data_IF_980230094238
#
_entry.id   IF_980230094238
#
_cell.length_a   1.000
_cell.length_b   1.000
_cell.length_c   1.000
_cell.angle_alpha   90.00
_cell.angle_beta   90.00
_cell.angle_gamma   90.00
#
_symmetry.space_group_name_H-M   'P 1'
#
loop_
_entity.id
_entity.type
_entity.pdbx_description
1 polymer ?
#
# COMPACT_ATOMS: atom_id res chain seq x y z
N UNK A 1 -27.91 -3.34 -8.95
CA UNK A 1 -28.05 -1.47 -8.93
C UNK A 1 -27.68 -1.45 -9.78
N UNK A 2 -28.41 -0.40 -10.37
CA UNK A 2 -28.57 0.48 -11.19
C UNK A 2 -27.53 1.91 -11.72
N UNK A 3 -26.15 1.44 -12.54
CA UNK A 3 -25.42 2.73 -12.24
C UNK A 3 -26.05 4.04 -13.24
N UNK A 4 -25.61 5.23 -12.74
CA UNK A 4 -26.27 6.45 -13.58
C UNK A 4 -24.65 6.83 -14.18
N UNK A 5 -23.69 7.29 -13.51
CA UNK A 5 -22.42 7.72 -13.66
C UNK A 5 -21.04 6.94 -13.11
N UNK A 6 -20.33 7.23 -13.98
CA UNK A 6 -18.86 7.00 -12.87
C UNK A 6 -18.14 8.40 -13.79
N UNK A 7 -17.53 8.19 -12.79
CA UNK A 7 -16.34 9.68 -12.67
C UNK A 7 -14.81 9.61 -12.11
N UNK A 8 -13.99 9.65 -13.09
CA UNK A 8 -12.46 9.86 -12.81
C UNK A 8 -11.85 11.06 -12.42
N UNK A 9 -11.27 11.33 -10.72
CA UNK A 9 -10.43 12.04 -11.07
C UNK A 9 -9.28 12.11 -10.57
N UNK A 10 -8.21 13.31 -10.26
CA UNK A 10 -6.81 13.15 -10.24
C UNK A 10 -7.14 14.27 -8.79
N UNK A 11 -7.03 13.52 -7.67
CA UNK A 11 -6.70 13.82 -6.38
C UNK A 11 -5.46 14.48 -5.95
N UNK A 12 -5.08 15.89 -5.32
CA UNK A 12 -3.83 16.24 -4.77
C UNK A 12 -3.91 17.17 -3.65
N UNK A 13 -4.26 16.50 -2.60
CA UNK A 13 -4.53 17.17 -0.98
C UNK A 13 -2.77 17.48 -0.58
N UNK A 14 -2.67 18.89 -0.55
CA UNK A 14 -1.43 19.29 0.13
C UNK A 14 -1.01 18.29 1.32
N UNK A 15 0.40 18.57 1.20
CA UNK A 15 1.23 17.90 2.61
C UNK A 15 1.80 19.19 3.56
N UNK A 16 1.74 19.22 4.69
CA UNK A 16 1.91 20.00 5.92
C UNK A 16 3.62 20.39 5.69
N UNK A 17 4.32 19.22 4.95
CA UNK A 17 5.93 19.60 4.81
C UNK A 17 6.20 18.71 3.35
N UNK A 18 7.44 19.20 2.75
CA UNK A 18 7.38 18.27 1.55
C UNK A 18 7.92 16.72 2.38
N UNK A 19 7.70 15.56 1.72
CA UNK A 19 7.75 13.89 1.61
C UNK A 19 8.71 13.99 0.70
N UNK A 20 9.88 13.53 0.76
CA UNK A 20 10.92 13.28 -0.10
C UNK A 20 11.23 12.08 -0.09
N UNK A 21 11.27 10.74 -1.08
CA UNK A 21 11.68 9.70 -1.74
C UNK A 21 13.01 10.11 -2.24
N UNK A 22 13.53 9.04 -2.39
CA UNK A 22 15.22 8.91 -3.32
C UNK A 22 14.69 9.41 -4.35
N UNK A 23 13.91 8.84 -5.27
CA UNK A 23 12.86 9.30 -6.57
C UNK A 23 12.87 10.73 -6.60
N UNK A 24 12.09 11.31 -5.73
CA UNK A 24 11.23 12.21 -6.04
C UNK A 24 10.52 12.67 -4.92
N UNK A 25 10.46 14.50 -4.68
CA UNK A 25 10.09 15.24 -3.66
C UNK A 25 8.65 15.49 -3.95
N UNK A 26 7.91 15.50 -2.81
CA UNK A 26 6.20 15.54 -3.27
C UNK A 26 5.44 16.62 -1.94
N UNK A 27 5.19 17.57 -2.35
CA UNK A 27 4.15 18.51 -1.39
C UNK A 27 2.51 18.53 -1.73
N UNK A 28 1.93 17.31 -1.84
CA UNK A 28 0.62 17.21 -2.47
C UNK A 28 0.57 15.28 -2.46
N UNK A 29 -0.70 15.22 -2.46
CA UNK A 29 -0.88 13.03 -2.48
C UNK A 29 -1.14 13.68 -4.71
N UNK A 30 -0.78 12.36 -4.90
CA UNK A 30 -1.33 12.09 -6.19
C UNK A 30 -1.70 10.93 -6.32
N UNK A 31 -3.38 10.81 -6.14
CA UNK A 31 -4.24 9.48 -6.00
C UNK A 31 -5.23 10.12 -7.06
N UNK A 32 -5.80 8.43 -7.76
CA UNK A 32 -7.14 8.88 -8.64
C UNK A 32 -8.36 8.48 -7.39
N UNK A 33 -9.31 8.96 -8.36
CA UNK A 33 -10.36 8.52 -7.38
C UNK A 33 -11.23 7.90 -8.68
N UNK A 34 -12.21 6.91 -8.52
CA UNK A 34 -13.12 6.52 -8.90
C UNK A 34 -14.25 6.78 -7.97
N UNK A 35 -15.33 7.72 -8.88
CA UNK A 35 -16.72 7.51 -8.35
C UNK A 35 -17.75 7.41 -8.85
N UNK A 36 -17.96 6.31 -8.37
CA UNK A 36 -19.81 5.63 -9.13
C UNK A 36 -20.68 6.07 -8.47
N UNK A 37 -22.03 6.77 -9.63
CA UNK A 37 -23.31 7.23 -8.71
C UNK A 37 -24.49 5.99 -9.38
N UNK A 38 -24.90 5.66 -8.64
CA UNK A 38 -26.29 5.19 -8.84
C UNK A 38 -27.68 5.53 -9.14
N UNK A 39 -28.55 5.09 -9.78
CA UNK A 39 -29.79 5.61 -10.10
C UNK A 39 -30.65 6.13 -8.71
N UNK A 40 -30.50 5.48 -7.06
CA UNK A 40 -30.99 6.02 -6.40
C UNK A 40 -30.23 7.13 -5.64
N UNK A 41 -29.22 7.16 -6.28
CA UNK A 41 -28.89 8.91 -5.66
C UNK A 41 -27.49 8.65 -4.74
N UNK A 42 -27.10 6.91 -4.34
CA UNK A 42 -25.70 6.86 -3.79
C UNK A 42 -24.60 6.92 -4.47
N UNK A 43 -23.96 7.68 -3.86
CA UNK A 43 -22.14 7.53 -4.42
C UNK A 43 -21.63 6.44 -3.65
N UNK A 44 -20.32 5.49 -4.02
CA UNK A 44 -19.79 4.74 -4.03
C UNK A 44 -18.23 5.22 -4.62
N UNK A 45 -17.17 5.22 -3.93
CA UNK A 45 -15.68 5.51 -4.42
C UNK A 45 -14.64 4.40 -3.84
N UNK A 46 -13.48 4.64 -5.08
CA UNK A 46 -12.48 3.83 -4.96
C UNK A 46 -11.12 4.48 -5.33
N UNK A 47 -10.01 4.73 -4.72
CA UNK A 47 -8.31 5.10 -4.73
C UNK A 47 -7.70 4.01 -5.33
N UNK A 48 -6.77 4.60 -6.67
CA UNK A 48 -5.69 3.75 -6.99
C UNK A 48 -5.07 5.12 -6.29
N UNK A 49 -3.24 4.77 -6.22
CA UNK A 49 -1.86 5.94 -6.28
C UNK A 49 -1.15 5.67 -7.11
N UNK A 50 -1.24 6.19 -8.13
CA UNK A 50 -0.11 5.71 -9.66
C UNK A 50 0.91 6.60 -9.16
N UNK A 51 1.71 5.62 -9.48
CA UNK A 51 3.48 5.85 -9.47
C UNK A 51 4.09 5.38 -10.52
N UNK A 52 4.29 6.70 -11.19
CA UNK A 52 5.00 6.45 -12.68
C UNK A 52 6.27 5.80 -12.59
N UNK A 53 7.32 6.66 -11.52
CA UNK A 53 8.81 5.96 -10.90
C UNK A 53 8.90 4.45 -10.02
N UNK A 54 7.83 4.18 -10.43
CA UNK A 54 7.59 2.90 -9.77
C UNK A 54 7.15 1.67 -10.49
N UNK A 55 5.95 1.76 -11.26
CA UNK A 55 5.27 1.13 -12.39
C UNK A 55 4.88 1.50 -13.42
N UNK A 56 5.55 2.77 -13.93
CA UNK A 56 5.70 3.35 -14.69
C UNK A 56 4.00 3.52 -15.82
N UNK A 57 3.20 4.11 -14.72
CA UNK A 57 1.57 4.46 -14.62
C UNK A 57 1.66 5.86 -15.37
N UNK A 58 2.12 6.30 -16.23
CA UNK A 58 1.54 8.41 -16.44
C UNK A 58 0.30 8.25 -16.33
N UNK A 59 -0.45 9.42 -15.94
CA UNK A 59 -1.70 9.45 -16.21
C UNK A 59 -2.77 9.76 -17.40
N UNK A 60 -1.45 9.66 -18.80
CA UNK A 60 -2.13 9.54 -19.76
C UNK A 60 -2.90 8.07 -19.94
N UNK A 61 -1.88 7.03 -19.68
CA UNK A 61 -2.01 5.45 -19.46
C UNK A 61 -3.75 5.47 -18.81
N UNK A 62 -3.48 5.79 -17.75
CA UNK A 62 -5.02 5.39 -16.59
C UNK A 62 -6.41 6.44 -17.41
N UNK A 63 -6.03 7.50 -18.09
CA UNK A 63 -7.27 8.07 -19.09
C UNK A 63 -7.76 7.07 -20.05
N UNK A 64 -6.72 6.82 -20.96
CA UNK A 64 -6.72 5.39 -22.33
C UNK A 64 -7.57 4.65 -21.62
N UNK A 65 -7.13 4.10 -20.50
CA UNK A 65 -7.71 2.99 -20.00
C UNK A 65 -9.27 2.89 -19.58
N UNK A 66 -9.32 4.16 -19.04
CA UNK A 66 -10.46 4.60 -18.41
C UNK A 66 -12.07 4.57 -19.35
N UNK A 67 -11.50 5.51 -20.45
CA UNK A 67 -12.14 5.61 -21.75
C UNK A 67 -12.51 4.45 -22.46
N UNK A 68 -11.73 3.28 -22.60
CA UNK A 68 -11.86 1.97 -23.17
C UNK A 68 -12.93 1.05 -22.00
N UNK A 69 -12.08 1.21 -20.61
CA UNK A 69 -12.78 0.24 -19.71
C UNK A 69 -14.39 0.12 -20.05
N UNK A 70 -14.41 1.53 -19.08
CA UNK A 70 -15.66 2.12 -18.47
C UNK A 70 -16.83 1.97 -19.46
N UNK A 71 -16.93 2.27 -20.75
CA UNK A 71 -18.37 1.72 -21.53
C UNK A 71 -18.18 0.72 -22.12
N UNK A 72 -17.61 -0.45 -21.72
CA UNK A 72 -17.70 -1.61 -21.68
C UNK A 72 -18.11 -2.51 -20.28
N UNK A 73 -18.13 -1.60 -18.94
CA UNK A 73 -18.29 -2.66 -17.69
C UNK A 73 -19.90 -2.01 -17.81
N UNK A 74 -20.19 -3.82 -18.16
CA UNK A 74 -21.69 -4.09 -17.69
C UNK A 74 -21.91 -4.85 -16.14
N UNK A 75 -22.39 -3.49 -15.76
CA UNK A 75 -21.62 -3.41 -13.96
C UNK A 75 -23.05 -4.39 -13.65
N UNK A 76 -24.15 -4.67 -14.06
CA UNK A 76 -25.04 -5.53 -13.35
C UNK A 76 -24.40 -7.20 -13.68
N UNK A 77 -23.35 -7.11 -14.70
CA UNK A 77 -23.04 -8.64 -14.65
C UNK A 77 -21.72 -8.56 -13.33
N UNK A 78 -21.34 -7.37 -12.79
CA UNK A 78 -20.36 -7.35 -11.51
C UNK A 78 -21.10 -7.76 -10.18
N UNK A 79 -21.69 -8.94 -9.94
CA UNK A 79 -22.14 -9.11 -8.77
C UNK A 79 -21.70 -10.36 -7.82
N UNK A 80 -20.34 -10.62 -8.60
CA UNK A 80 -19.50 -11.56 -7.20
C UNK A 80 -17.95 -10.97 -7.39
N UNK A 81 -17.67 -11.54 -6.19
CA UNK A 81 -15.95 -11.69 -6.18
C UNK A 81 -14.98 -11.82 -7.87
N UNK A 82 -15.68 -13.11 -8.38
CA UNK A 82 -15.21 -13.72 -9.82
C UNK A 82 -15.11 -12.55 -10.54
N UNK A 83 -16.45 -11.79 -10.79
CA UNK A 83 -16.76 -11.03 -12.12
C UNK A 83 -15.44 -9.91 -11.47
N UNK A 84 -15.47 -9.12 -10.60
CA UNK A 84 -14.57 -7.80 -10.22
C UNK A 84 -13.08 -8.66 -10.19
N UNK A 85 -12.69 -9.52 -9.86
CA UNK A 85 -11.52 -9.73 -10.13
C UNK A 85 -11.28 -10.39 -11.15
N UNK A 86 -11.82 -10.54 -12.30
CA UNK A 86 -11.65 -10.55 -13.99
C UNK A 86 -11.46 -9.86 -14.11
N UNK A 87 -12.53 -8.58 -14.02
CA UNK A 87 -12.18 -7.37 -14.56
C UNK A 87 -10.63 -6.51 -13.89
N UNK A 88 -10.33 -6.43 -12.89
CA UNK A 88 -8.89 -6.35 -12.57
C UNK A 88 -7.60 -6.74 -13.37
N UNK A 89 -8.16 -8.01 -13.29
CA UNK A 89 -6.84 -8.99 -14.14
C UNK A 89 -6.86 -8.52 -15.31
N UNK A 90 -7.77 -8.37 -16.62
CA UNK A 90 -8.39 -7.61 -17.53
C UNK A 90 -8.23 -6.16 -17.50
N UNK A 91 -8.15 -4.96 -16.73
CA UNK A 91 -7.30 -3.70 -16.68
C UNK A 91 -5.94 -3.81 -16.39
N UNK A 92 -4.96 -4.73 -15.66
CA UNK A 92 -3.76 -4.87 -15.15
C UNK A 92 -2.81 -5.76 -16.06
N UNK A 93 -3.35 -6.58 -16.75
CA UNK A 93 -2.71 -7.92 -17.77
C UNK A 93 -2.65 -6.83 -19.56
N UNK A 94 -3.80 -6.60 -19.77
CA UNK A 94 -3.77 -5.38 -21.37
C UNK A 94 -3.62 -3.89 -21.03
N UNK A 95 -4.16 -3.60 -20.06
CA UNK A 95 -4.11 -1.99 -20.02
C UNK A 95 -2.65 -1.32 -19.33
N UNK A 96 -2.09 -2.26 -18.48
CA UNK A 96 -1.30 -2.35 -17.79
C UNK A 96 -1.52 -0.67 -16.53
N UNK A 97 -2.56 -0.80 -15.98
CA UNK A 97 -2.48 0.16 -15.30
C UNK A 97 -3.38 -0.50 -13.75
N UNK A 98 -2.43 -0.61 -12.76
CA UNK A 98 -2.86 -1.23 -11.57
C UNK A 98 -3.65 -0.24 -10.34
N UNK A 99 -3.37 1.44 -10.63
CA UNK A 99 -3.82 1.88 -9.88
C UNK A 99 -5.58 2.03 -10.43
N UNK A 100 -5.93 2.10 -11.43
CA UNK A 100 -6.92 2.30 -11.96
C UNK A 100 -8.02 1.20 -11.69
N UNK A 101 -7.13 -0.32 -12.18
CA UNK A 101 -8.10 -1.54 -11.34
C UNK A 101 -8.40 -1.32 -9.49
N UNK A 102 -7.50 -0.88 -9.32
CA UNK A 102 -7.90 -0.95 -7.90
C UNK A 102 -8.55 0.00 -7.63
N UNK A 103 -9.02 1.42 -7.66
CA UNK A 103 -9.74 2.15 -8.30
C UNK A 103 -10.95 1.83 -8.33
N UNK A 104 -11.28 1.32 -9.33
CA UNK A 104 -13.05 0.44 -9.55
C UNK A 104 -13.07 -0.86 -8.60
N UNK A 105 -11.47 -1.33 -8.48
CA UNK A 105 -12.57 -2.86 -7.61
C UNK A 105 -12.59 -2.31 -6.45
N UNK A 106 -12.24 -1.32 -5.87
CA UNK A 106 -12.45 -1.14 -4.35
C UNK A 106 -14.06 -0.20 -4.47
N UNK A 107 -14.23 0.83 -5.45
CA UNK A 107 -15.60 1.13 -5.72
C UNK A 107 -16.70 0.06 -5.36
N UNK A 108 -16.19 -1.01 -6.77
CA UNK A 108 -17.10 -1.84 -6.74
C UNK A 108 -17.48 -3.14 -5.48
N UNK A 109 -16.37 -3.24 -4.87
CA UNK A 109 -16.21 -4.02 -2.99
C UNK A 109 -17.05 -3.16 -2.15
N UNK A 110 -17.47 -2.05 -2.64
CA UNK A 110 -18.40 -1.01 -1.74
C UNK A 110 -19.59 -1.35 -1.87
N UNK A 111 -20.06 -1.14 -3.19
CA UNK A 111 -21.13 -1.40 -3.73
C UNK A 111 -21.78 -2.92 -3.68
N UNK A 112 -20.72 -4.21 -3.68
CA UNK A 112 -21.43 -5.54 -3.33
C UNK A 112 -21.68 -5.67 -2.03
N UNK A 113 -20.76 -5.16 -1.29
CA UNK A 113 -20.67 -4.95 0.18
C UNK A 113 -22.21 -4.61 0.94
N UNK A 114 -22.42 -3.61 0.11
CA UNK A 114 -23.74 -2.86 0.64
C UNK A 114 -24.64 -3.81 -0.19
N UNK A 115 -24.60 -4.30 -1.18
CA UNK A 115 -25.91 -4.69 -2.14
C UNK A 115 -25.92 -6.63 -1.06
N UNK A 116 -25.04 -6.98 -0.89
CA UNK A 116 -24.92 -8.38 -0.06
C UNK A 116 -25.05 -8.38 0.84
N UNK A 117 -25.39 -7.15 2.05
CA UNK A 117 -25.46 -7.09 3.62
C UNK A 117 -24.36 -8.13 4.19
N UNK A 118 -22.88 -7.72 3.51
CA UNK A 118 -21.77 -9.01 3.98
C UNK A 118 -20.75 -7.78 3.72
N UNK A 119 -19.96 -8.05 4.91
CA UNK A 119 -18.79 -6.71 4.81
C UNK A 119 -17.51 -7.09 3.61
N UNK A 120 -16.72 -6.22 3.38
CA UNK A 120 -15.37 -6.26 2.35
C UNK A 120 -14.79 -7.20 2.95
N UNK A 121 -14.40 -7.22 4.63
CA UNK A 121 -13.47 -8.26 5.01
C UNK A 121 -13.89 -9.66 4.58
N UNK A 122 -14.96 -9.85 4.68
CA UNK A 122 -15.95 -11.61 4.34
C UNK A 122 -16.24 -12.22 3.34
N UNK A 123 -16.03 -10.69 2.13
CA UNK A 123 -16.06 -11.01 0.63
C UNK A 123 -14.93 -11.54 -0.04
N UNK A 124 -13.78 -11.04 1.03
CA UNK A 124 -12.33 -10.98 0.28
C UNK A 124 -11.76 -12.32 1.09
N UNK A 125 -12.21 -12.88 2.34
CA UNK A 125 -12.03 -14.00 3.06
C UNK A 125 -13.08 -14.87 3.63
N UNK A 126 -13.34 -15.75 3.11
CA UNK A 126 -14.40 -16.91 3.20
C UNK A 126 -14.47 -17.84 4.69
N UNK A 127 -13.32 -17.40 5.38
CA UNK A 127 -13.15 -18.15 6.90
C UNK A 127 -13.73 -17.03 8.00
N UNK A 128 -14.37 -17.97 8.86
CA UNK A 128 -14.92 -16.95 10.37
C UNK A 128 -13.48 -16.99 10.77
N UNK A 129 -12.44 -16.75 10.97
CA UNK A 129 -11.35 -16.71 11.44
C UNK A 129 -11.07 -15.38 11.40
N UNK A 130 -11.15 -14.28 12.30
CA UNK A 130 -10.77 -13.11 12.76
C UNK A 130 -9.36 -12.95 12.92
N UNK A 131 -8.58 -12.62 12.04
CA UNK A 131 -7.26 -12.29 12.22
C UNK A 131 -6.89 -11.25 13.18
N UNK A 132 -6.28 -11.17 14.32
CA UNK A 132 -5.69 -9.74 15.13
C UNK A 132 -4.93 -8.82 13.97
N UNK A 133 -5.48 -7.03 13.78
CA UNK A 133 -5.21 -6.71 13.15
C UNK A 133 -3.25 -6.71 13.74
N UNK A 134 -2.48 -6.16 13.38
CA UNK A 134 -1.58 -6.08 12.93
C UNK A 134 -1.49 -4.57 13.71
N UNK A 135 -0.40 -4.10 14.66
CA UNK A 135 -0.39 -2.46 15.03
C UNK A 135 0.75 -1.66 13.31
N UNK A 136 0.17 -0.56 12.86
CA UNK A 136 0.74 0.12 12.70
C UNK A 136 1.79 0.65 12.74
N UNK A 137 3.20 0.47 11.72
CA UNK A 137 4.52 1.06 11.94
C UNK A 137 4.88 2.15 11.66
N UNK A 138 5.90 2.73 12.43
CA UNK A 138 6.41 3.90 12.00
C UNK A 138 7.04 3.84 10.81
N UNK A 139 7.57 5.19 10.08
CA UNK A 139 8.72 4.84 9.08
C UNK A 139 9.48 6.29 9.30
N UNK A 140 10.64 5.68 9.57
CA UNK A 140 12.25 7.05 9.57
C UNK A 140 12.51 7.57 8.13
N UNK A 141 12.93 8.72 8.00
CA UNK A 141 13.46 8.94 6.88
C UNK A 141 14.58 10.03 6.91
N UNK A 142 15.55 9.77 7.04
CA UNK A 142 17.06 10.78 7.12
C UNK A 142 17.24 11.70 6.31
N UNK A 143 16.81 12.89 5.95
CA UNK A 143 16.95 14.36 5.54
C UNK A 143 18.45 14.78 6.22
N UNK A 144 17.71 15.49 7.26
CA UNK A 144 18.59 16.26 7.72
C UNK A 144 17.99 15.84 9.42
N UNK A 145 18.87 16.55 10.53
CA UNK A 145 19.24 15.80 11.76
C UNK A 145 17.78 16.34 12.37
N UNK A 146 17.32 17.44 12.17
CA UNK A 146 16.48 17.95 13.07
C UNK A 146 14.97 17.16 13.01
N UNK A 147 14.67 16.76 11.80
CA UNK A 147 13.60 16.26 11.18
C UNK A 147 13.37 15.12 11.20
N UNK A 148 14.86 14.29 11.54
CA UNK A 148 15.03 12.84 11.97
C UNK A 148 14.66 12.51 13.31
N UNK A 149 15.27 13.73 14.39
CA UNK A 149 14.62 13.69 15.69
C UNK A 149 13.37 13.84 15.80
N UNK A 150 12.72 14.57 14.94
CA UNK A 150 11.26 15.09 15.40
C UNK A 150 10.62 14.31 15.42
N UNK A 151 10.86 13.32 13.82
CA UNK A 151 9.68 12.10 13.71
C UNK A 151 10.22 10.59 14.84
N UNK A 152 11.10 10.33 15.32
CA UNK A 152 11.89 9.61 16.45
C UNK A 152 11.37 9.66 17.69
N UNK A 153 10.79 11.35 17.72
CA UNK A 153 10.50 11.95 18.96
C UNK A 153 8.79 10.97 19.12
N UNK A 154 8.14 11.58 17.62
CA UNK A 154 6.66 11.43 17.26
C UNK A 154 6.79 9.72 17.85
N UNK A 155 7.70 8.89 17.16
CA UNK A 155 7.00 7.33 16.77
C UNK A 155 7.24 6.50 18.39
N UNK A 156 8.29 7.48 19.43
CA UNK A 156 8.65 7.22 20.60
C UNK A 156 7.50 7.51 21.26
N UNK A 157 6.66 8.87 21.26
CA UNK A 157 5.54 9.29 21.66
C UNK A 157 4.32 8.51 21.50
N UNK A 158 4.37 7.90 20.61
CA UNK A 158 2.87 6.75 19.77
C UNK A 158 3.65 5.59 20.58
N UNK A 159 4.58 5.32 21.02
CA UNK A 159 4.84 4.17 21.46
C UNK A 159 4.76 2.77 20.17
N UNK A 160 5.30 2.90 19.20
CA UNK A 160 5.09 2.39 17.99
C UNK A 160 5.64 1.04 18.43
N UNK A 161 5.27 -0.20 17.99
CA UNK A 161 6.23 -1.78 18.02
C UNK A 161 7.17 -1.99 17.44
N UNK A 162 6.92 -1.05 15.62
CA UNK A 162 7.81 -1.64 15.00
C UNK A 162 7.96 0.02 13.92
N UNK A 163 9.02 -0.66 13.40
CA UNK A 163 9.48 1.15 12.80
C UNK A 163 10.46 -0.08 11.19
N UNK A 164 10.34 1.35 10.28
CA UNK A 164 11.12 0.99 9.04
C UNK A 164 11.90 2.15 8.94
N UNK A 165 13.13 1.90 8.63
CA UNK A 165 14.51 3.07 9.07
C UNK A 165 14.42 2.84 7.00
N UNK A 166 14.67 4.02 7.21
CA UNK A 166 14.84 4.29 5.21
C UNK A 166 16.60 4.53 5.35
N UNK A 167 17.25 3.51 4.56
CA UNK A 167 18.91 3.19 4.15
C UNK A 167 19.44 4.21 3.22
N UNK A 168 20.61 3.83 2.82
CA UNK A 168 21.35 4.03 1.33
C UNK A 168 22.28 4.76 1.56
N UNK A 169 22.68 5.43 2.37
CA UNK A 169 23.28 6.88 2.83
C UNK A 169 24.60 6.60 3.78
N UNK A 170 25.49 7.11 3.58
CA UNK A 170 26.81 7.72 4.71
C UNK A 170 26.40 7.30 5.85
N UNK A 171 24.91 7.76 6.73
CA UNK A 171 24.49 7.79 7.64
C UNK A 171 23.81 6.62 8.60
N UNK A 172 23.72 5.76 7.62
CA UNK A 172 23.00 4.43 8.11
C UNK A 172 23.11 4.23 9.49
N UNK A 173 24.53 3.72 10.02
CA UNK A 173 24.90 3.21 11.25
C UNK A 173 24.51 4.13 12.25
N UNK A 174 24.92 5.75 12.50
CA UNK A 174 24.49 6.07 13.18
C UNK A 174 23.04 6.39 13.14
N UNK A 175 22.38 6.34 12.33
CA UNK A 175 21.05 6.67 12.41
C UNK A 175 20.51 5.49 13.10
N UNK A 176 20.63 3.94 12.51
CA UNK A 176 20.56 2.53 13.09
C UNK A 176 20.68 2.69 14.54
N UNK A 177 21.85 3.19 15.00
CA UNK A 177 22.69 3.09 16.45
C UNK A 177 21.32 4.29 17.22
N UNK A 178 21.34 5.47 16.87
CA UNK A 178 20.13 6.54 17.36
C UNK A 178 18.87 5.89 17.51
N UNK A 179 18.44 5.50 16.58
CA UNK A 179 16.71 4.61 16.43
C UNK A 179 16.92 3.30 17.59
N UNK A 180 18.00 2.46 18.15
CA UNK A 180 17.88 1.65 19.10
C UNK A 180 18.25 2.69 20.37
N UNK A 181 18.78 3.17 20.40
CA UNK A 181 19.14 4.31 21.48
C UNK A 181 17.96 4.97 21.93
N UNK A 182 17.11 5.66 21.22
CA UNK A 182 15.79 5.96 21.63
C UNK A 182 14.88 5.35 21.88
N UNK A 183 14.40 4.66 20.40
CA UNK A 183 13.33 3.39 20.88
C UNK A 183 13.78 1.92 21.79
N UNK A 184 14.90 1.24 21.81
CA UNK A 184 15.53 0.38 22.75
C UNK A 184 15.01 -0.93 21.76
N UNK A 185 15.97 -2.20 22.07
CA UNK A 185 16.01 -3.32 21.37
C UNK A 185 14.42 -4.12 21.52
N UNK A 186 13.63 -3.99 22.14
CA UNK A 186 12.32 -4.26 22.01
C UNK A 186 11.37 -4.23 20.97
N UNK A 187 11.63 -2.74 19.93
CA UNK A 187 10.82 -2.22 19.00
C UNK A 187 11.40 -3.30 17.24
N UNK A 188 10.58 -3.83 17.10
CA UNK A 188 10.69 -4.56 15.32
C UNK A 188 11.59 -3.75 14.37
N UNK A 189 12.58 -3.77 14.15
CA UNK A 189 13.15 -2.61 13.03
C UNK A 189 13.82 -3.30 12.15
N UNK A 190 13.26 -2.59 10.90
CA UNK A 190 13.10 -3.15 9.55
C UNK A 190 14.11 -2.11 9.05
N UNK A 191 14.73 -1.98 7.95
CA UNK A 191 15.69 -1.25 7.03
C UNK A 191 14.60 -1.29 5.58
N UNK A 192 14.59 -0.26 5.29
CA UNK A 192 14.46 -0.06 3.26
C UNK A 192 15.28 0.65 2.72
N UNK A 193 16.31 0.26 1.83
CA UNK A 193 17.02 0.58 1.21
C UNK A 193 16.43 1.40 -0.16
N UNK A 194 15.41 1.03 -0.21
CA UNK A 194 14.66 1.72 -1.82
C UNK A 194 15.51 1.75 -3.12
N UNK A 195 16.52 0.09 -3.38
CA UNK A 195 17.13 0.02 -4.56
C UNK A 195 18.60 1.16 -4.43
N UNK A 196 18.86 1.34 -2.95
CA UNK A 196 20.10 2.03 -3.38
C UNK A 196 21.34 1.65 -3.29
N UNK A 197 21.75 -0.01 -3.46
CA UNK A 197 23.21 -0.57 -3.32
C UNK A 197 23.40 -1.39 -4.58
N UNK A 198 24.45 -1.31 -5.06
CA UNK A 198 25.32 -2.68 -6.13
C UNK A 198 25.30 -3.82 -4.83
N UNK A 199 25.45 -4.53 -5.53
CA UNK A 199 25.71 -5.96 -4.92
C UNK A 199 27.24 -6.18 -3.78
N UNK A 200 28.06 -5.49 -4.75
CA UNK A 200 29.39 -5.49 -3.25
C UNK A 200 28.61 -4.08 -2.28
N UNK A 201 28.12 -3.06 -2.14
CA UNK A 201 28.05 -2.48 -1.28
C UNK A 201 26.72 -3.06 -0.54
N UNK A 202 26.27 -3.76 -0.74
CA UNK A 202 25.12 -4.39 0.26
C UNK A 202 25.99 -5.81 0.96
N UNK A 203 26.62 -6.46 0.33
CA UNK A 203 27.49 -7.32 1.15
C UNK A 203 28.91 -6.77 1.83
N UNK A 204 29.04 -5.71 1.60
CA UNK A 204 29.88 -5.21 2.68
C UNK A 204 29.03 -4.15 3.82
N UNK A 205 27.91 -3.24 3.68
CA UNK A 205 27.33 -3.09 4.38
C UNK A 205 26.08 -3.70 5.35
N UNK A 206 25.36 -4.85 4.77
CA UNK A 206 24.38 -5.79 5.50
C UNK A 206 25.29 -6.56 6.69
N UNK A 207 26.16 -7.02 7.10
CA UNK A 207 27.15 -7.77 8.02
C UNK A 207 27.20 -6.27 9.30
N UNK A 208 27.40 -5.45 8.66
CA UNK A 208 27.46 -4.20 10.18
C UNK A 208 26.17 -3.98 10.89
N UNK A 209 25.15 -4.66 10.04
CA UNK A 209 23.81 -4.27 10.68
C UNK A 209 23.38 -5.39 12.21
N UNK A 210 24.08 -6.57 11.74
CA UNK A 210 23.73 -7.63 12.56
C UNK A 210 23.90 -7.82 13.77
N UNK A 211 24.52 -6.49 14.30
CA UNK A 211 24.33 -6.77 16.03
C UNK A 211 23.30 -5.57 16.18
N UNK A 212 22.28 -4.99 15.42
CA UNK A 212 21.14 -4.15 15.40
C UNK A 212 19.87 -5.03 15.54
N UNK A 213 19.94 -6.24 15.77
CA UNK A 213 18.44 -7.16 15.78
C UNK A 213 17.59 -6.43 14.00
N UNK A 214 18.11 -6.40 13.33
CA UNK A 214 17.19 -6.14 11.92
C UNK A 214 16.11 -6.96 11.60
N UNK A 215 15.17 -7.03 11.43
CA UNK A 215 14.45 -8.27 11.55
C UNK A 215 14.01 -8.43 9.89
N UNK A 216 13.98 -7.61 8.77
CA UNK A 216 14.49 -7.47 7.69
C UNK A 216 15.07 -5.97 6.80
N UNK A 217 15.42 -6.36 5.76
CA UNK A 217 16.22 -5.39 4.73
C UNK A 217 14.76 -5.71 2.88
N UNK A 218 14.54 -4.30 3.00
CA UNK A 218 13.24 -3.60 1.74
C UNK A 218 14.55 -3.79 0.95
N UNK A 219 14.10 -4.05 -0.67
CA UNK A 219 14.51 -3.62 -1.82
C UNK A 219 16.10 -3.29 -1.82
N UNK A 220 17.21 -4.37 -1.15
CA UNK A 220 18.40 -3.86 -0.92
C UNK A 220 19.17 -3.25 -2.37
N UNK A 221 18.92 -4.13 -3.92
CA UNK A 221 20.06 -4.59 -4.53
C UNK A 221 18.88 -3.09 -6.19
N UNK A 222 20.06 -2.09 -6.60
CA UNK A 222 19.46 -1.48 -7.78
C UNK A 222 19.32 -2.26 -8.58
N UNK A 223 17.93 -1.69 -9.39
CA UNK A 223 17.32 -1.83 -10.27
C UNK A 223 18.13 -3.12 -11.14
N UNK A 224 19.27 -2.59 -11.78
CA UNK A 224 20.38 -3.43 -12.56
C UNK A 224 20.88 -4.70 -11.94
N UNK A 225 20.60 -4.80 -10.85
CA UNK A 225 21.54 -5.99 -10.07
C UNK A 225 20.28 -7.11 -9.82
N UNK A 226 19.09 -6.88 -9.43
CA UNK A 226 17.77 -7.34 -9.02
C UNK A 226 17.79 -8.83 -9.29
N UNK A 227 18.02 -9.33 -10.63
CA UNK A 227 18.42 -10.59 -10.75
C UNK A 227 19.47 -11.18 -9.84
N UNK A 228 20.21 -10.69 -8.96
CA UNK A 228 21.47 -11.03 -7.84
C UNK A 228 20.39 -11.62 -6.41
N UNK A 229 19.12 -10.59 -6.45
CA UNK A 229 18.57 -10.86 -5.01
C UNK A 229 18.69 -12.34 -4.44
N UNK A 230 18.75 -12.95 -5.11
CA UNK A 230 18.95 -14.64 -5.17
C UNK A 230 20.05 -15.19 -4.59
N UNK A 231 21.24 -14.41 -4.80
CA UNK A 231 22.80 -14.89 -4.42
C UNK A 231 22.64 -14.47 -3.10
N UNK A 232 22.46 -12.47 -3.20
CA UNK A 232 22.16 -11.89 -2.10
C UNK A 232 21.79 -12.50 -0.77
N UNK A 233 20.61 -13.09 -0.63
CA UNK A 233 19.96 -13.81 0.18
C UNK A 233 20.36 -15.11 0.99
N UNK A 234 21.03 -15.80 -0.09
CA UNK A 234 22.11 -16.80 0.05
C UNK A 234 23.67 -16.11 0.83
N UNK A 235 24.08 -14.74 0.99
CA UNK A 235 25.08 -14.87 1.42
C UNK A 235 24.65 -13.84 2.69
N UNK A 236 23.84 -13.48 3.25
CA UNK A 236 23.22 -12.59 4.25
C UNK A 236 22.15 -13.43 4.99
N UNK A 237 22.28 -13.42 6.38
CA UNK A 237 21.48 -13.32 7.33
C UNK A 237 19.80 -12.93 7.63
N UNK A 238 19.55 -11.60 7.10
CA UNK A 238 18.95 -10.76 7.66
C UNK A 238 17.95 -11.41 6.18
N UNK A 239 16.76 -11.34 5.96
CA UNK A 239 15.58 -12.05 5.34
C UNK A 239 15.71 -10.41 4.72
N UNK A 240 15.71 -10.40 3.44
CA UNK A 240 14.73 -10.16 2.11
C UNK A 240 13.36 -9.34 2.08
N UNK A 241 13.07 -8.46 2.25
CA UNK A 241 11.69 -7.90 2.01
C UNK A 241 11.48 -7.42 0.05
N UNK A 242 10.27 -7.86 -0.33
CA UNK A 242 10.27 -7.47 -2.01
C UNK A 242 8.99 -6.43 -1.79
N UNK A 243 9.46 -5.05 -2.21
CA UNK A 243 8.81 -4.20 -2.65
C UNK A 243 8.63 -3.94 -4.01
N UNK A 244 9.27 -2.84 -4.85
CA UNK A 244 9.23 -2.55 -6.03
C UNK A 244 9.49 -3.87 -6.82
N UNK A 245 10.23 -4.76 -6.33
CA UNK A 245 10.24 -6.20 -7.65
C UNK A 245 9.16 -7.08 -7.52
N UNK A 246 8.50 -6.91 -6.34
CA UNK A 246 6.91 -7.29 -6.77
C UNK A 246 5.31 -6.70 -6.95
N UNK A 247 4.88 -7.28 -8.26
CA UNK A 247 3.33 -6.34 -8.47
C UNK A 247 2.44 -7.60 -9.05
N UNK A 248 2.94 -8.65 -9.14
CA UNK A 248 1.90 -9.35 -9.44
C UNK A 248 2.46 -11.14 -9.21
N UNK A 249 1.53 -11.92 -9.60
CA UNK A 249 1.88 -13.54 -9.15
C UNK A 249 3.16 -13.94 -10.07
N UNK A 250 3.32 -13.52 -11.10
CA UNK A 250 4.26 -14.22 -11.77
C UNK A 250 5.70 -14.22 -11.20
N UNK A 251 6.02 -12.81 -10.66
CA UNK A 251 7.06 -12.10 -9.79
C UNK A 251 7.16 -12.99 -8.06
N UNK A 252 5.92 -13.18 -7.35
CA UNK A 252 5.87 -13.56 -6.29
C UNK A 252 6.07 -15.28 -6.44
N UNK A 253 6.17 -16.07 -7.91
CA UNK A 253 6.47 -17.12 -7.93
C UNK A 253 7.74 -17.23 -8.34
N UNK A 254 8.36 -16.39 -9.41
CA UNK A 254 9.98 -15.99 -9.86
C UNK A 254 10.75 -16.46 -8.35
N UNK A 255 10.15 -15.44 -7.38
CA UNK A 255 11.43 -15.05 -6.55
C UNK A 255 11.31 -16.23 -5.15
N UNK A 256 9.90 -16.51 -5.22
CA UNK A 256 9.69 -17.95 -4.16
C UNK A 256 10.21 -19.34 -4.35
N UNK A 257 10.52 -19.44 -6.13
CA UNK A 257 11.20 -20.75 -6.38
C UNK A 257 12.71 -20.51 -6.46
N UNK A 258 13.13 -18.97 -6.31
CA UNK A 258 15.11 -18.90 -5.93
C UNK A 258 15.27 -18.93 -4.87
N UNK A 259 14.84 -18.10 -3.62
CA UNK A 259 14.92 -17.31 -2.72
C UNK A 259 14.45 -18.57 -1.10
N UNK A 260 14.95 -19.13 0.02
CA UNK A 260 14.35 -19.87 0.91
C UNK A 260 13.28 -18.79 1.34
N UNK A 261 11.98 -19.44 1.53
CA UNK A 261 10.81 -18.61 2.12
C UNK A 261 11.38 -18.86 3.21
N UNK A 262 12.19 -18.69 4.64
CA UNK A 262 12.58 -18.03 5.36
C UNK A 262 13.32 -16.62 5.25
N UNK A 263 13.53 -17.10 4.24
CA UNK A 263 14.77 -15.57 4.37
C UNK A 263 13.90 -14.37 3.08
N UNK A 264 12.35 -14.34 2.47
CA UNK A 264 11.97 -13.69 1.81
C UNK A 264 10.45 -13.03 2.28
N UNK A 265 10.46 -12.22 2.37
CA UNK A 265 9.01 -11.09 2.69
C UNK A 265 8.51 -10.80 1.45
N UNK A 266 7.59 -10.29 1.63
CA UNK A 266 7.03 -9.61 0.27
C UNK A 266 5.82 -8.54 1.10
N UNK A 267 5.92 -7.31 0.59
CA UNK A 267 5.61 -5.80 0.61
C UNK A 267 4.51 -5.76 -0.53
N UNK A 268 2.97 -5.95 0.11
CA UNK A 268 1.73 -6.18 -0.52
C UNK A 268 1.80 -4.18 -0.44
N UNK A 269 1.28 -4.08 -1.67
CA UNK A 269 0.61 -2.11 -1.75
C UNK A 269 -0.75 -2.68 -2.39
N UNK A 270 -1.71 -2.61 -2.11
CA UNK A 270 -3.00 -2.55 -2.92
C UNK A 270 -3.03 -1.91 -4.67
N UNK A 271 -2.46 -0.54 -4.46
CA UNK A 271 -2.11 0.01 -5.91
C UNK A 271 -1.70 -0.38 -6.73
N UNK A 272 -0.52 -0.69 -6.07
CA UNK A 272 0.35 -1.56 -7.13
C UNK A 272 0.15 -3.12 -7.53
N UNK A 273 -0.78 -3.76 -6.87
CA UNK A 273 -0.93 -4.93 -7.05
C UNK A 273 -2.68 -5.14 -7.95
N UNK A 274 -3.31 -4.10 -8.22
CA UNK A 274 -4.35 -3.55 -9.03
C UNK A 274 -5.55 -3.69 -8.01
N UNK A 275 -5.67 -4.01 -6.69
CA UNK A 275 -6.42 -3.51 -5.97
C UNK A 275 -6.74 -5.20 -4.63
N UNK A 276 -6.89 -5.56 -4.03
CA UNK A 276 -7.19 -5.99 -2.48
C UNK A 276 -7.41 -7.91 -3.41
N UNK A 277 -8.12 -7.93 -4.30
CA UNK A 277 -8.45 -9.13 -4.47
C UNK A 277 -7.33 -10.15 -5.08
N UNK A 278 -6.73 -9.34 -6.01
CA UNK A 278 -5.15 -9.42 -6.90
C UNK A 278 -4.06 -9.75 -5.67
N UNK A 279 -3.85 -9.00 -4.78
CA UNK A 279 -3.00 -8.90 -3.44
C UNK A 279 -3.42 -10.23 -2.65
N UNK A 280 -4.92 -10.34 -2.30
CA UNK A 280 -4.80 -11.77 -1.54
C UNK A 280 -4.93 -13.02 -2.22
N UNK A 281 -4.85 -12.70 -3.56
CA UNK A 281 -3.82 -14.28 -4.47
C UNK A 281 -2.62 -14.74 -3.96
N UNK A 282 -2.25 -12.87 -4.16
CA UNK A 282 -0.55 -13.03 -3.83
C UNK A 282 -0.28 -13.63 -2.36
N UNK A 283 -0.62 -13.07 -1.76
CA UNK A 283 -0.98 -13.23 -0.57
C UNK A 283 -1.38 -14.82 -0.12
N UNK A 284 -2.32 -15.59 -0.23
CA UNK A 284 -2.85 -16.71 -0.27
C UNK A 284 -1.64 -18.05 -0.58
N UNK A 285 -0.68 -17.53 -2.08
CA UNK A 285 0.26 -17.84 -2.37
C UNK A 285 1.40 -18.10 -1.50
N UNK A 286 1.81 -16.77 -0.83
CA UNK A 286 3.22 -16.31 -0.11
C UNK A 286 2.71 -17.32 1.18
N UNK A 287 1.37 -16.86 1.96
CA UNK A 287 1.27 -17.99 2.86
C UNK A 287 1.01 -19.39 3.02
N UNK A 288 0.69 -20.04 1.94
CA UNK A 288 0.81 -21.16 1.56
C UNK A 288 2.56 -21.32 1.67
N UNK A 289 3.23 -21.14 1.54
CA UNK A 289 4.66 -21.11 1.16
C UNK A 289 5.59 -20.76 2.63
N UNK A 290 4.70 -20.17 3.30
CA UNK A 290 5.87 -20.04 4.94
C UNK A 290 6.21 -18.37 4.42
N UNK A 291 5.89 -17.66 3.38
CA UNK A 291 6.48 -16.55 2.98
C UNK A 291 5.68 -15.44 4.10
N UNK A 292 6.26 -14.90 4.63
CA UNK A 292 5.48 -13.84 5.36
C UNK A 292 4.76 -12.72 4.77
N UNK A 293 3.98 -11.80 4.48
CA UNK A 293 3.59 -10.85 3.65
C UNK A 293 3.43 -9.65 4.83
N UNK A 294 3.83 -8.74 4.24
CA UNK A 294 3.06 -7.18 5.16
C UNK A 294 2.12 -6.34 4.22
N UNK A 295 2.08 -5.30 4.21
CA UNK A 295 0.61 -4.30 3.39
C UNK A 295 1.53 -2.77 3.63
N UNK A 296 2.21 -2.56 2.87
CA UNK A 296 2.63 -1.04 2.45
C UNK A 296 1.76 -0.20 2.03
N UNK A 297 1.81 1.03 1.86
CA UNK A 297 1.09 1.90 1.23
C UNK A 297 2.04 2.90 0.57
N UNK A 298 1.24 3.32 -0.56
CA UNK A 298 1.90 5.04 -1.12
C UNK A 298 1.67 5.53 -0.63
N UNK A 299 2.80 6.79 -0.08
CA UNK A 299 2.58 8.27 0.37
C UNK A 299 1.63 8.90 -0.31
N UNK A 300 0.59 9.39 0.53
CA UNK A 300 -0.36 10.81 -0.05
C UNK A 300 -1.87 10.03 -0.20
N UNK A 301 -1.68 8.37 0.09
CA UNK A 301 -3.27 7.35 0.22
C UNK A 301 -4.19 8.28 1.03
N UNK A 302 -5.47 8.46 0.91
CA UNK A 302 -6.75 8.90 1.57
C UNK A 302 -7.19 7.85 2.26
N UNK A 303 -8.12 8.21 3.08
CA UNK A 303 -9.14 7.83 3.84
C UNK A 303 -9.38 6.70 3.38
N UNK A 304 -9.95 6.69 1.35
CA UNK A 304 -10.48 5.55 0.97
C UNK A 304 -9.29 4.27 0.91
N UNK A 305 -8.30 4.85 0.11
CA UNK A 305 -7.58 3.59 0.02
C UNK A 305 -7.26 2.84 1.64
N UNK A 306 -6.91 4.10 2.53
CA UNK A 306 -6.12 3.79 3.86
C UNK A 306 -7.45 2.59 4.69
N UNK A 307 -9.14 2.83 4.44
CA UNK A 307 -9.96 1.79 4.71
C UNK A 307 -9.87 0.83 4.07
N UNK A 308 -9.62 0.56 3.02
CA UNK A 308 -9.33 -0.41 1.72
C UNK A 308 -8.12 -1.34 2.52
N UNK A 309 -7.00 -0.66 2.73
CA UNK A 309 -6.11 -1.55 3.36
C UNK A 309 -5.92 -1.89 4.87
N UNK A 310 -6.96 -1.19 5.68
CA UNK A 310 -7.19 -1.73 7.11
C UNK A 310 -8.47 -2.71 6.72
N UNK A 311 -8.97 -2.80 5.96
CA UNK A 311 -10.11 -3.86 5.86
C UNK A 311 -9.26 -5.56 5.44
N UNK A 312 -8.55 -5.14 4.21
CA UNK A 312 -7.25 -6.08 3.74
C UNK A 312 -6.54 -7.12 5.19
N UNK A 313 -6.22 -5.79 5.77
CA UNK A 313 -5.29 -6.37 7.11
C UNK A 313 -6.26 -7.07 8.12
N UNK A 314 -7.07 -6.86 8.41
CA UNK A 314 -8.38 -7.99 8.88
C UNK A 314 -8.63 -8.91 8.22
N UNK A 315 -8.64 -9.21 6.62
CA UNK A 315 -8.87 -10.38 6.21
C UNK A 315 -7.59 -11.48 5.86
N UNK A 316 -6.25 -10.68 6.77
CA UNK A 316 -5.15 -11.25 6.60
C UNK A 316 -4.07 -11.14 7.52
N UNK A 317 -3.55 -12.48 7.91
CA UNK A 317 -2.51 -12.34 8.87
C UNK A 317 -1.01 -11.68 8.19
N UNK A 318 -0.99 -10.27 8.62
CA UNK A 318 0.03 -9.80 8.45
C UNK A 318 1.39 -9.49 9.69
N UNK A 319 2.91 -9.42 8.71
CA UNK A 319 3.56 -9.18 10.00
C UNK A 319 4.04 -7.84 9.84
N UNK A 320 3.76 -7.00 8.92
CA UNK A 320 3.85 -5.33 9.21
C UNK A 320 2.10 -4.46 8.57
N UNK A 321 2.05 -3.72 8.86
CA UNK A 321 1.32 -2.53 8.56
C UNK A 321 1.75 -1.70 7.88
N UNK A 322 1.46 -0.38 6.88
CA UNK A 322 1.78 0.85 6.70
C UNK A 322 0.72 1.50 6.06
N UNK A 323 0.41 2.76 6.55
CA UNK A 323 -0.51 3.47 5.88
C UNK A 323 -1.55 3.96 6.84
N UNK A 324 -3.01 4.64 6.54
CA UNK A 324 -3.44 5.95 7.66
C UNK A 324 -2.88 6.94 8.56
N UNK A 325 -2.05 7.67 7.86
CA UNK A 325 -1.09 8.53 8.35
C UNK A 325 -1.80 9.77 7.96
N UNK A 326 -2.50 10.12 7.33
CA UNK A 326 -2.91 11.43 6.25
C UNK A 326 -3.21 12.39 7.77
N UNK A 327 -3.54 12.20 9.22
CA UNK A 327 -3.30 13.15 9.87
C UNK A 327 -1.84 13.77 9.99
N UNK A 328 -1.00 12.57 10.07
CA UNK A 328 -0.09 13.35 10.24
C UNK A 328 1.00 14.30 9.15
N UNK A 329 1.12 13.97 8.37
CA UNK A 329 1.32 14.88 7.06
C UNK A 329 0.64 15.67 6.00
N UNK A 330 -0.61 15.12 6.03
CA UNK A 330 -2.10 15.85 4.75
C UNK A 330 -2.60 16.74 5.70
N UNK A 331 -2.90 18.04 5.34
CA UNK A 331 -3.47 19.35 5.29
C UNK A 331 -5.20 18.76 5.98
N UNK A 332 -5.60 17.89 5.34
CA UNK A 332 -6.69 17.19 5.34
C UNK A 332 -7.17 16.40 4.53
N UNK A 333 -7.85 15.34 5.67
CA UNK A 333 -8.78 13.96 4.59
C UNK A 333 -9.84 14.76 3.86
N UNK A 334 -10.13 13.43 2.99
CA UNK A 334 -11.48 13.78 2.21
C UNK A 334 -12.48 12.75 3.46
N UNK A 335 -12.20 11.72 4.28
CA UNK A 335 -13.16 11.39 4.73
C UNK A 335 -14.48 12.29 5.95
N UNK A 336 -15.39 12.19 6.90
CA UNK A 336 -15.65 12.63 7.36
C UNK A 336 -15.26 12.61 9.24
N UNK A 337 -14.51 10.90 8.75
CA UNK A 337 -13.53 10.67 10.55
C UNK A 337 -12.79 10.10 10.28
N UNK A 338 -11.33 10.42 10.73
CA UNK A 338 -9.91 10.53 11.34
C UNK A 338 -10.06 8.86 11.63
N UNK A 339 -8.93 8.16 10.12
CA UNK A 339 -8.72 6.98 10.26
C UNK A 339 -7.45 6.22 10.77
N UNK A 340 -6.99 7.39 11.07
CA UNK A 340 -5.48 7.47 12.05
C UNK A 340 -5.51 6.35 13.11
N UNK A 341 -4.36 5.44 13.07
CA UNK A 341 -4.27 4.97 14.57
C UNK A 341 -3.87 5.51 15.53
N UNK A 342 -4.40 4.81 16.61
CA UNK A 342 -3.95 5.36 17.95
C UNK A 342 -2.80 5.26 18.94
N UNK A 343 -2.09 5.84 19.76
CA UNK A 343 -1.24 5.36 20.11
C UNK A 343 -0.82 3.31 20.69
N UNK A 344 0.48 3.12 20.35
CA UNK A 344 0.34 1.15 20.28
C UNK A 344 0.17 1.24 18.77
N UNK A 345 0.19 1.97 18.01
CA UNK A 345 0.13 1.83 16.29
C UNK A 345 -1.71 1.21 16.18
N UNK A 346 -2.24 0.90 17.07
CA UNK A 346 -3.60 0.61 17.06
C UNK A 346 -4.42 1.30 16.70
N UNK A 347 -5.81 0.40 15.81
CA UNK A 347 -6.49 1.15 15.02
C UNK A 347 -7.78 -0.17 15.26
N UNK A 348 -9.07 0.65 15.33
CA UNK A 348 -10.35 0.09 15.80
C UNK A 348 -10.71 -1.19 14.05
N UNK A 349 -11.30 -2.20 14.18
CA UNK A 349 -11.39 -2.90 13.18
C UNK A 349 -12.61 -2.15 12.13
N UNK A 350 -12.91 -1.90 10.92
CA UNK A 350 -13.94 -1.48 10.22
C UNK A 350 -15.17 -2.71 10.60
N UNK A 351 -16.01 -2.72 10.77
CA UNK A 351 -16.73 -3.81 10.86
C UNK A 351 -18.74 -2.88 10.14
N UNK A 352 -18.37 -1.73 9.85
CA UNK A 352 -19.42 -1.69 8.64
C UNK A 352 -19.58 -2.10 7.60
N UNK A 353 -20.13 -1.95 6.64
CA UNK A 353 -20.67 -2.18 5.08
C UNK A 353 -19.79 -1.32 4.38
N UNK A 354 -19.49 -1.91 2.84
CA UNK A 354 -18.38 -0.87 2.75
C UNK A 354 -17.12 -0.38 3.20
N UNK A 355 -16.59 0.51 2.91
CA UNK A 355 -15.49 1.16 3.34
C UNK A 355 -15.32 1.20 4.35
N UNK A 356 -16.70 1.75 5.22
CA UNK A 356 -16.30 1.89 6.27
C UNK A 356 -16.56 3.54 6.78
N UNK A 357 -16.48 4.03 5.93
CA UNK A 357 -15.79 5.36 5.67
C UNK A 357 -16.89 5.94 4.90
N UNK A 358 -16.92 7.58 5.33
CA UNK A 358 -18.25 8.55 4.78
C UNK A 358 -17.11 9.60 4.19
N UNK A 359 -17.26 9.52 2.53
CA UNK A 359 -16.46 10.76 1.90
C UNK A 359 -17.61 11.86 1.87
N UNK A 360 -16.85 12.88 2.09
CA UNK A 360 -17.02 14.41 2.41
C UNK A 360 -16.88 14.87 0.95
N UNK A 361 -17.90 14.61 0.06
CA UNK A 361 -17.95 15.03 -1.53
C UNK A 361 -17.41 16.23 -1.63
N UNK A 362 -17.98 17.54 -0.90
CA UNK A 362 -17.52 18.81 -1.54
C UNK A 362 -15.80 19.28 -0.62
N UNK A 363 -15.26 18.50 0.43
CA UNK A 363 -13.99 18.57 0.41
C UNK A 363 -12.99 17.74 -0.80
N UNK A 364 -13.47 16.63 -1.24
CA UNK A 364 -13.04 15.88 -2.62
C UNK A 364 -12.58 16.60 -3.62
N UNK A 365 -14.15 17.57 -4.38
CA UNK A 365 -14.25 18.56 -5.08
C UNK A 365 -13.26 19.04 -4.86
N UNK A 366 -12.83 20.06 -3.84
CA UNK A 366 -12.00 20.83 -3.64
C UNK A 366 -10.56 20.46 -4.04
N UNK A 367 -9.81 19.61 -3.68
CA UNK A 367 -8.66 18.62 -3.85
C UNK A 367 -8.62 17.94 -4.84
N UNK A 368 -9.62 17.91 -5.98
CA UNK A 368 -9.47 17.11 -6.88
C UNK A 368 -10.00 17.68 -8.11
N UNK A 369 -9.67 17.12 -8.90
CA UNK A 369 -10.02 17.63 -10.63
C UNK A 369 -10.58 16.34 -11.61
N UNK A 370 -11.70 16.66 -11.86
CA UNK A 370 -12.69 15.47 -12.74
C UNK A 370 -11.88 15.62 -14.04
N UNK A 371 -11.47 14.74 -14.46
CA UNK A 371 -10.34 14.21 -15.57
C UNK A 371 -11.39 13.42 -16.77
N UNK A 372 -12.20 12.40 -16.45
CA UNK A 372 -12.82 11.35 -17.20
C UNK A 372 -14.45 11.73 -16.60
N UNK A 373 -15.49 11.56 -17.37
CA UNK A 373 -16.57 10.64 -16.86
C UNK A 373 -17.51 10.13 -18.09
N UNK A 374 -18.21 9.29 -17.52
CA UNK A 374 -19.29 7.84 -18.41
C UNK A 374 -20.61 8.48 -17.43
N UNK A 375 -21.55 8.82 -18.19
CA UNK A 375 -22.99 8.63 -17.90
C UNK A 375 -23.40 7.72 -18.66
N UNK A 376 -24.22 6.95 -18.03
CA UNK A 376 -25.09 5.60 -18.59
C UNK A 376 -26.84 5.52 -18.91
#
# INVERSE_FOLDING_TARGET
>A
MKIKSIKLYELGIPFRYSINHNLKSRRKSQSIIIEIKTLDGTYHYGEGAPREYVINEPMASIKSAFSEVVPQLNIENLDSIASILSLSHTICDKYKVSSLATAIECAMLDILSKKTQKSIESLIHNDDVKHKLCPYSGILTFRDRKEFIETLELVKKLSLPQVKLKVGNDHDIDNIKLVREVLGKNIDLRLDANRAWTMEQALNSIPEFYEYDISSIEEPLLPSEVAKLSQLSKDIDIPIMLDESIYNMQQAVQYSDTIDPSKLKFNLKLSKFGGPLRASEVFQYAHARGIMCSLGCNVGESAILSSMGRIFAQAHELSYLEGSYSRFFMERDISLHDITFSKGGISKRITELGLGTEIKREIMQVYSQEICSYDK
#
